data_IF_455093702278
#
_entry.id   IF_455093702278
#
_cell.length_a   1.000
_cell.length_b   1.000
_cell.length_c   1.000
_cell.angle_alpha   90.00
_cell.angle_beta   90.00
_cell.angle_gamma   90.00
#
_symmetry.space_group_name_H-M   'P 1'
#
loop_
_entity.id
_entity.type
_entity.pdbx_description
1 polymer ?
#
# COMPACT_ATOMS: atom_id res chain seq x y z
N UNK A 1 1.91 9.99 -3.47
CA UNK A 1 1.60 10.18 -2.56
C UNK A 1 -0.13 10.65 -2.50
N UNK A 2 -0.50 10.48 -1.22
CA UNK A 2 -2.26 10.64 -1.15
C UNK A 2 -2.43 11.43 0.39
N UNK A 3 -2.51 12.75 0.25
CA UNK A 3 -3.24 13.25 1.48
C UNK A 3 -4.14 13.17 2.29
N UNK A 4 -4.77 13.38 3.71
CA UNK A 4 -6.00 12.96 4.11
C UNK A 4 -6.60 13.90 3.89
N UNK A 5 -7.06 14.62 2.51
CA UNK A 5 -7.91 15.74 2.06
C UNK A 5 -8.31 15.28 0.48
N UNK A 6 -7.52 15.01 0.12
CA UNK A 6 -7.81 13.48 -1.37
C UNK A 6 -8.40 12.38 -0.64
N UNK A 7 -8.02 11.99 0.28
CA UNK A 7 -8.95 10.60 0.52
C UNK A 7 -9.93 10.70 1.20
N UNK A 8 -10.19 11.79 1.76
CA UNK A 8 -11.62 12.29 2.20
C UNK A 8 -12.71 12.43 1.07
N UNK A 9 -12.08 13.14 0.27
CA UNK A 9 -12.82 13.89 -0.83
C UNK A 9 -13.07 12.50 -2.09
N UNK A 10 -12.27 11.20 -2.03
CA UNK A 10 -12.31 10.20 -2.90
C UNK A 10 -13.74 9.79 -2.59
N UNK A 11 -14.91 9.19 -3.24
CA UNK A 11 -15.95 8.15 -3.07
C UNK A 11 -15.77 7.20 -2.56
N UNK A 12 -14.84 6.33 -2.83
CA UNK A 12 -14.45 5.04 -1.67
C UNK A 12 -14.77 5.08 -0.30
N UNK A 13 -15.41 3.76 -0.37
CA UNK A 13 -15.57 3.82 0.95
C UNK A 13 -14.48 3.51 2.15
N UNK A 14 -13.48 2.65 1.62
CA UNK A 14 -12.49 1.50 1.75
C UNK A 14 -11.23 2.27 1.62
N UNK A 15 -10.09 2.11 2.06
CA UNK A 15 -8.87 2.45 1.24
C UNK A 15 -8.48 2.14 -0.16
N UNK A 16 -8.88 0.54 -0.21
CA UNK A 16 -8.80 0.27 -1.28
C UNK A 16 -9.44 1.02 -2.47
N UNK A 17 -10.56 0.71 -2.40
CA UNK A 17 -11.42 2.24 -3.38
C UNK A 17 -10.39 3.15 -3.79
N UNK A 18 -10.35 4.01 -2.44
CA UNK A 18 -9.63 5.25 -3.00
C UNK A 18 -8.48 5.44 -3.99
N UNK A 19 -7.71 4.03 -3.95
CA UNK A 19 -6.69 3.60 -4.09
C UNK A 19 -6.68 3.57 -5.85
N UNK A 20 -7.91 2.77 -5.74
CA UNK A 20 -8.00 2.24 -7.03
C UNK A 20 -8.84 3.53 -7.82
N UNK A 21 -9.31 3.84 -7.37
CA UNK A 21 -9.88 5.98 -8.02
C UNK A 21 -8.60 6.47 -8.32
N UNK A 22 -8.23 7.30 -7.76
CA UNK A 22 -7.05 7.97 -7.41
C UNK A 22 -5.78 7.55 -8.29
N UNK A 23 -5.13 6.54 -7.63
CA UNK A 23 -3.95 5.49 -8.18
C UNK A 23 -3.96 4.22 -8.84
N UNK A 24 -4.59 4.25 -9.49
CA UNK A 24 -4.68 2.37 -10.38
C UNK A 24 -3.47 2.01 -10.20
N UNK A 25 -2.53 2.70 -10.92
CA UNK A 25 -1.66 2.63 -10.77
C UNK A 25 -0.39 2.05 -10.04
N UNK A 26 -0.45 2.28 -8.60
CA UNK A 26 0.06 1.73 -7.73
C UNK A 26 -0.40 0.11 -7.34
N UNK A 27 -1.59 -0.43 -7.69
CA UNK A 27 -1.53 -1.74 -8.21
C UNK A 27 -1.31 -2.62 -9.70
N UNK A 28 -1.09 -1.82 -10.63
CA UNK A 28 0.16 -2.12 -11.71
C UNK A 28 1.25 -2.02 -11.26
N UNK A 29 1.55 -3.16 -10.30
CA UNK A 29 2.88 -3.93 -10.51
C UNK A 29 3.01 -4.59 -11.65
N UNK A 30 4.00 -3.54 -12.55
CA UNK A 30 4.53 -4.55 -13.99
C UNK A 30 5.71 -5.74 -13.54
N UNK A 31 5.13 -6.56 -13.90
CA UNK A 31 5.41 -8.13 -13.40
C UNK A 31 6.51 -8.03 -14.70
N UNK A 32 7.71 -7.72 -14.07
CA UNK A 32 9.23 -7.77 -15.47
C UNK A 32 9.31 -8.77 -15.17
N UNK A 33 8.99 -9.90 -16.40
CA UNK A 33 9.86 -10.98 -16.54
C UNK A 33 9.32 -11.93 -15.94
N UNK A 34 8.46 -12.87 -16.11
CA UNK A 34 8.39 -14.12 -16.51
C UNK A 34 9.68 -15.23 -15.46
N UNK A 35 8.50 -16.20 -15.36
CA UNK A 35 9.21 -17.80 -15.27
C UNK A 35 10.10 -18.08 -13.72
N UNK A 36 9.65 -17.98 -12.44
CA UNK A 36 9.36 -19.12 -11.54
C UNK A 36 8.98 -17.66 -10.01
N UNK A 37 7.82 -18.26 -9.77
CA UNK A 37 6.98 -19.27 -8.43
C UNK A 37 6.71 -18.06 -7.13
N UNK A 38 6.83 -16.62 -7.68
CA UNK A 38 6.88 -15.81 -5.94
C UNK A 38 6.16 -14.41 -7.23
N UNK A 39 4.74 -14.57 -7.58
CA UNK A 39 4.29 -13.02 -7.51
C UNK A 39 4.39 -12.15 -6.63
N UNK A 40 5.48 -11.13 -7.09
CA UNK A 40 5.51 -9.88 -5.63
C UNK A 40 4.41 -9.66 -5.76
N UNK A 41 3.93 -9.46 -3.69
CA UNK A 41 2.60 -8.98 -3.52
C UNK A 41 3.10 -7.52 -3.24
N UNK A 42 2.21 -6.58 -2.84
CA UNK A 42 2.02 -5.43 -2.81
C UNK A 42 2.15 -5.74 -0.61
N UNK A 43 3.12 -5.58 -0.20
CA UNK A 43 2.59 -5.05 0.96
C UNK A 43 2.06 -3.65 1.89
N UNK A 44 0.86 -3.97 2.64
CA UNK A 44 0.70 -2.55 3.21
C UNK A 44 1.22 -2.63 5.12
N UNK A 45 1.73 -1.36 4.56
CA UNK A 45 2.11 -1.13 6.50
C UNK A 45 1.72 -0.02 6.73
N UNK A 46 1.26 0.10 8.28
CA UNK A 46 0.61 1.10 8.83
C UNK A 46 1.46 1.44 9.94
N UNK A 47 1.82 2.63 9.75
CA UNK A 47 3.04 3.50 10.72
C UNK A 47 3.96 3.01 10.97
N UNK A 48 4.41 2.34 9.74
CA UNK A 48 5.96 1.66 9.12
C UNK A 48 5.84 0.20 9.49
N UNK A 49 4.88 -0.10 10.07
CA UNK A 49 4.42 -1.90 11.18
C UNK A 49 3.79 -2.21 9.46
N UNK A 50 4.39 -3.50 9.32
CA UNK A 50 3.79 -4.22 8.10
C UNK A 50 2.76 -4.89 8.73
N UNK A 51 1.53 -5.17 8.32
CA UNK A 51 0.26 -5.27 8.54
C UNK A 51 -0.35 -6.49 7.86
N UNK A 52 0.06 -6.52 6.69
CA UNK A 52 -0.01 -7.55 5.38
C UNK A 52 -0.22 -7.74 3.81
N UNK A 53 -0.95 -8.38 3.33
CA UNK A 53 -1.35 -7.48 2.28
C UNK A 53 -2.30 -6.32 1.77
N UNK A 54 -2.93 -6.13 0.82
CA UNK A 54 -4.23 -4.78 0.03
C UNK A 54 -5.59 -5.79 0.77
N UNK A 55 -5.62 -6.54 1.21
CA UNK A 55 -6.82 -7.02 1.64
C UNK A 55 -7.10 -6.14 2.87
N UNK A 56 -5.89 -5.92 3.91
CA UNK A 56 -6.39 -4.94 5.17
C UNK A 56 -6.90 -3.43 4.72
N UNK A 57 -6.36 -3.03 3.73
CA UNK A 57 -7.17 -1.74 2.98
C UNK A 57 -8.49 -1.81 2.75
N UNK A 58 -9.22 -2.74 2.83
CA UNK A 58 -10.76 -2.99 2.41
C UNK A 58 -10.95 -2.93 4.25
N UNK A 59 -10.27 -3.51 5.26
CA UNK A 59 -10.69 -3.54 6.51
C UNK A 59 -10.58 -1.63 6.92
N UNK A 60 -9.54 -0.96 6.95
CA UNK A 60 -9.43 -0.21 7.12
C UNK A 60 -10.12 1.32 6.89
N UNK A 61 -10.75 2.12 7.18
CA UNK A 61 -11.30 3.41 7.32
C UNK A 61 -10.65 4.45 6.82
N UNK A 62 -11.25 5.27 5.52
CA UNK A 62 -10.46 6.49 5.27
C UNK A 62 -10.19 7.45 6.42
N UNK A 63 -10.97 7.72 6.59
CA UNK A 63 -10.92 8.98 7.79
C UNK A 63 -9.70 8.77 9.23
N UNK A 64 -9.45 7.31 9.60
CA UNK A 64 -8.39 7.40 10.04
C UNK A 64 -7.12 7.48 10.04
N UNK A 65 -6.83 7.73 8.59
CA UNK A 65 -5.57 7.78 7.31
C UNK A 65 -5.47 9.26 7.41
N UNK A 66 -3.97 9.82 7.55
CA UNK A 66 -3.89 11.09 7.48
C UNK A 66 -2.65 11.44 6.05
N UNK A 67 -2.40 10.39 5.94
CA UNK A 67 -1.57 10.10 4.22
C UNK A 67 -0.85 8.57 3.74
N UNK A 68 -1.32 8.58 2.93
CA UNK A 68 -0.65 7.52 2.13
C UNK A 68 0.17 7.72 1.08
N UNK A 69 1.13 6.54 1.18
CA UNK A 69 2.32 6.58 -0.03
C UNK A 69 2.50 5.15 -0.48
N UNK A 70 2.77 5.35 -1.63
CA UNK A 70 3.04 3.76 -2.48
C UNK A 70 5.00 4.31 -2.94
N UNK A 71 5.05 3.16 -2.31
CA UNK A 71 6.83 2.77 -2.29
C UNK A 71 6.91 1.62 -3.64
N UNK A 72 8.13 1.63 -4.40
CA UNK A 72 8.30 0.46 -5.43
C UNK A 72 8.87 0.18 -4.65
N UNK A 73 8.78 -1.76 -5.03
CA UNK A 73 9.64 -3.04 -4.28
C UNK A 73 11.19 -2.76 -3.98
N UNK A 74 11.96 -2.19 -4.55
CA UNK A 74 13.29 -2.04 -4.55
C UNK A 74 13.36 -0.94 -2.91
N UNK A 75 13.07 0.04 -3.25
CA UNK A 75 12.47 0.71 -2.38
C UNK A 75 11.92 0.29 -0.65
N UNK A 76 10.91 -0.30 -0.79
CA UNK A 76 10.46 -0.76 -0.21
C UNK A 76 10.93 -1.44 0.84
N UNK A 77 11.75 -2.31 0.19
CA UNK A 77 12.68 -3.78 0.89
C UNK A 77 14.05 -2.60 1.24
N UNK A 78 14.56 -1.67 0.95
CA UNK A 78 15.33 -0.75 1.78
C UNK A 78 15.54 0.19 2.53
N UNK A 79 13.70 0.57 2.95
CA UNK A 79 13.16 1.20 3.92
C UNK A 79 12.50 0.45 5.12
N UNK A 80 11.84 -0.76 4.59
CA UNK A 80 10.67 -0.97 5.40
C UNK A 80 11.34 -2.90 5.54
N UNK A 81 11.14 -3.07 6.84
CA UNK A 81 11.36 -4.82 7.12
C UNK A 81 10.59 -5.49 6.89
N UNK A 82 10.29 -6.01 6.13
CA UNK A 82 9.23 -7.00 5.51
C UNK A 82 9.46 -8.69 6.63
N UNK A 83 8.78 -9.12 7.35
CA UNK A 83 9.06 -10.05 7.64
C UNK A 83 9.34 -11.61 6.63
N UNK A 84 10.09 -12.09 6.91
CA UNK A 84 10.54 -13.58 6.02
C UNK A 84 10.90 -13.53 4.45
N UNK A 85 11.68 -12.16 4.26
CA UNK A 85 12.99 -11.98 3.22
C UNK A 85 11.47 -12.27 1.87
N UNK A 86 10.59 -12.00 1.78
CA UNK A 86 9.77 -11.68 0.54
C UNK A 86 9.49 -10.39 0.11
N UNK A 87 9.84 -10.96 -1.15
CA UNK A 87 10.35 -9.71 -1.92
C UNK A 87 8.90 -9.02 -2.66
N UNK A 88 9.01 -8.00 -1.82
CA UNK A 88 7.87 -7.20 -2.04
C UNK A 88 8.21 -6.49 -3.75
N UNK A 89 7.24 -6.62 -4.39
CA UNK A 89 6.72 -5.80 -5.75
C UNK A 89 6.35 -4.34 -5.33
N UNK A 90 5.96 -4.08 -4.43
CA UNK A 90 5.33 -2.55 -4.27
C UNK A 90 5.37 -2.92 -2.53
N UNK A 91 5.29 -1.19 -2.01
CA UNK A 91 4.69 -1.30 -0.29
C UNK A 91 3.69 0.03 -0.79
N UNK A 92 2.55 -0.19 -0.08
CA UNK A 92 1.57 0.86 0.27
C UNK A 92 1.74 1.66 1.95
N UNK A 93 2.27 2.48 2.36
CA UNK A 93 2.59 3.66 3.60
C UNK A 93 1.38 4.04 3.99
N UNK A 94 0.69 3.66 4.85
CA UNK A 94 -0.43 4.30 5.31
C UNK A 94 -0.35 4.77 6.84
N UNK A 95 -0.32 6.54 6.62
CA UNK A 95 -0.17 6.98 8.08
C UNK A 95 -1.33 7.49 8.10
N UNK A 96 -1.71 6.92 9.88
CA UNK A 96 -3.01 7.14 10.42
C UNK A 96 -3.02 7.95 11.55
N UNK A 97 -3.57 9.38 12.08
CA UNK A 97 -3.66 10.24 12.87
C UNK A 97 -4.42 9.25 14.45
N UNK A 98 -3.13 8.74 14.67
CA UNK A 98 -3.29 8.31 16.08
C UNK A 98 -2.02 8.47 16.94
N UNK A 99 -2.18 9.51 17.83
CA UNK A 99 -1.12 9.32 18.73
C UNK A 99 -0.86 8.56 19.79
#
# INVERSE_FOLDING_TARGET
MLTAEEILAASGGNLHDVVEELRPRWFQIRAVGSLQQQTPEIGVFVNRVYQGGPAVLRDMSKTAVTRMEYMDGPQASARLRTPGATALAGAILVQTGGN
#
